data_IF_287991259143
#
_entry.id   IF_287991259143
#
_cell.length_a   1.000
_cell.length_b   1.000
_cell.length_c   1.000
_cell.angle_alpha   90.00
_cell.angle_beta   90.00
_cell.angle_gamma   90.00
#
_symmetry.space_group_name_H-M   'P 1'
#
loop_
_entity.id
_entity.type
_entity.pdbx_description
1 polymer ?
#
# COMPACT_ATOMS: atom_id res chain seq x y z
N UNK A 1 -3.97 6.66 23.15
CA UNK A 1 -3.55 5.42 22.45
C UNK A 1 -3.81 4.53 22.80
N UNK A 2 -5.13 3.50 21.71
CA UNK A 2 -5.29 2.80 22.04
C UNK A 2 -3.93 1.61 21.45
N UNK A 3 -3.50 0.83 22.04
CA UNK A 3 -2.93 -0.45 21.97
C UNK A 3 -3.05 -1.38 20.40
N UNK A 4 -4.61 -1.65 20.21
CA UNK A 4 -4.60 -2.39 18.86
C UNK A 4 -4.65 -1.10 17.57
N UNK A 5 -5.02 -0.24 18.18
CA UNK A 5 -5.01 0.81 16.37
C UNK A 5 -3.31 1.06 16.40
N UNK A 6 -2.23 1.32 17.13
CA UNK A 6 -0.99 1.63 16.80
C UNK A 6 -0.42 0.27 16.39
N UNK A 7 -0.89 -1.18 16.77
CA UNK A 7 -0.38 -2.44 16.14
C UNK A 7 -0.68 -2.56 14.83
N UNK A 8 -2.17 -1.94 14.37
CA UNK A 8 -2.89 -1.83 12.99
C UNK A 8 -1.93 -0.78 11.95
N UNK A 9 -1.64 0.17 12.38
CA UNK A 9 -0.74 1.38 11.78
C UNK A 9 0.44 0.18 11.68
N UNK A 10 1.10 -0.40 12.32
CA UNK A 10 2.36 -0.69 12.38
C UNK A 10 2.26 -2.18 11.39
N UNK A 11 1.40 -2.51 11.42
CA UNK A 11 0.85 -4.05 10.78
C UNK A 11 0.35 -3.97 9.05
N UNK A 12 -0.19 -2.63 9.02
CA UNK A 12 -0.68 -1.84 7.45
C UNK A 12 0.96 -1.58 6.82
N UNK A 13 1.70 -0.28 7.09
CA UNK A 13 2.83 0.30 7.11
C UNK A 13 4.10 -1.38 6.58
N UNK A 14 4.06 -2.40 7.83
CA UNK A 14 4.64 -3.64 6.86
C UNK A 14 4.11 -4.23 5.93
N UNK A 15 3.50 -4.00 5.74
CA UNK A 15 2.35 -4.70 4.16
C UNK A 15 2.92 -4.51 3.17
N UNK A 16 4.01 -3.01 2.93
CA UNK A 16 4.02 -1.89 2.08
C UNK A 16 5.15 -2.93 1.06
N UNK A 17 6.49 -3.88 1.72
CA UNK A 17 7.09 -4.57 0.81
C UNK A 17 6.28 -5.81 -0.19
N UNK A 18 5.41 -6.27 0.61
CA UNK A 18 4.49 -7.28 -0.32
C UNK A 18 3.87 -7.18 -1.24
N UNK A 19 2.62 -5.74 -0.66
CA UNK A 19 2.70 -5.20 -2.24
C UNK A 19 3.23 -4.85 -3.10
N UNK A 20 4.66 -4.33 -3.27
CA UNK A 20 5.95 -3.94 -3.85
C UNK A 20 6.22 -4.99 -4.81
N UNK A 21 6.45 -6.46 -3.78
CA UNK A 21 7.06 -8.03 -4.43
C UNK A 21 5.48 -7.96 -5.41
N UNK A 22 4.03 -8.05 -5.03
CA UNK A 22 2.79 -8.87 -5.87
C UNK A 22 2.94 -7.62 -7.03
N UNK A 23 3.21 -6.48 -6.61
CA UNK A 23 3.43 -5.21 -8.13
C UNK A 23 4.21 -5.98 -9.14
N UNK A 24 5.18 -6.75 -8.81
CA UNK A 24 6.25 -7.14 -9.82
C UNK A 24 5.85 -8.67 -10.26
N UNK A 25 5.08 -9.31 -9.34
CA UNK A 25 5.15 -10.38 -9.75
C UNK A 25 3.37 -10.64 -10.51
N UNK A 26 2.67 -9.61 -10.39
CA UNK A 26 1.51 -9.58 -11.79
C UNK A 26 1.94 -9.01 -12.84
N UNK A 27 2.70 -8.05 -12.22
CA UNK A 27 3.36 -7.25 -13.91
C UNK A 27 3.67 -8.27 -14.44
N UNK A 28 4.71 -9.27 -14.07
CA UNK A 28 5.17 -10.53 -14.99
C UNK A 28 4.22 -11.10 -15.87
N UNK A 29 3.05 -11.01 -15.04
CA UNK A 29 1.85 -12.11 -15.80
C UNK A 29 0.85 -11.37 -16.29
N UNK A 30 1.13 -10.25 -16.23
CA UNK A 30 0.23 -8.84 -16.91
C UNK A 30 -1.25 -8.64 -16.24
N UNK A 31 -1.20 -9.61 -14.82
CA UNK A 31 -2.01 -9.69 -13.96
C UNK A 31 -2.95 -8.04 -13.53
N UNK A 32 -3.08 -7.35 -14.44
CA UNK A 32 -3.32 -5.79 -13.65
C UNK A 32 -4.72 -6.00 -13.27
N UNK A 33 -5.76 -6.72 -13.24
CA UNK A 33 -6.86 -6.69 -12.56
C UNK A 33 -6.70 -7.17 -10.76
N UNK A 34 -6.09 -8.29 -10.70
CA UNK A 34 -5.82 -8.92 -9.27
C UNK A 34 -4.39 -7.89 -8.67
N UNK A 35 -3.49 -7.15 -9.31
CA UNK A 35 -2.70 -5.91 -8.97
C UNK A 35 -3.90 -4.77 -8.29
N UNK A 36 -4.48 -4.54 -9.17
CA UNK A 36 -5.39 -3.82 -8.45
C UNK A 36 -6.07 -3.57 -7.52
N UNK A 37 -6.83 -4.85 -7.45
CA UNK A 37 -7.58 -5.60 -6.16
C UNK A 37 -6.55 -5.39 -5.08
N UNK A 38 -5.27 -5.84 -4.73
CA UNK A 38 -4.92 -6.12 -3.80
C UNK A 38 -4.20 -4.42 -3.35
N UNK A 39 -3.65 -3.54 -4.59
CA UNK A 39 -3.00 -2.21 -3.95
C UNK A 39 -4.64 -1.48 -3.41
N UNK A 40 -5.55 -1.61 -4.08
CA UNK A 40 -7.25 -1.14 -3.57
C UNK A 40 -7.12 -1.73 -1.97
N UNK A 41 -7.20 -2.65 -1.72
CA UNK A 41 -7.12 -3.56 -0.53
C UNK A 41 -6.41 -2.72 0.44
N UNK A 42 -4.96 -2.61 -0.19
CA UNK A 42 -3.78 -1.95 1.05
C UNK A 42 -4.19 -0.37 0.99
N UNK A 43 -4.57 0.56 0.07
CA UNK A 43 -5.01 1.52 0.09
C UNK A 43 -6.40 1.91 0.72
N UNK A 44 -7.11 1.18 0.89
CA UNK A 44 -8.40 0.65 1.71
C UNK A 44 -8.02 0.47 3.46
N UNK A 45 -7.13 -0.03 3.91
CA UNK A 45 -6.87 -0.13 4.81
C UNK A 45 -6.06 0.63 5.43
N UNK A 46 -4.73 1.33 4.50
CA UNK A 46 -4.21 2.38 5.05
C UNK A 46 -4.91 3.99 5.29
N UNK A 47 -6.10 4.22 4.66
CA UNK A 47 -6.49 5.16 5.27
C UNK A 47 -8.17 5.05 6.35
N UNK A 48 -8.05 3.67 6.38
CA UNK A 48 -9.51 3.33 7.50
C UNK A 48 -8.58 3.22 8.87
N UNK A 49 -7.27 3.08 8.12
CA UNK A 49 -6.07 3.36 10.15
C UNK A 49 -5.98 4.50 10.20
N UNK A 50 -5.77 5.61 9.23
CA UNK A 50 -5.72 6.97 9.53
C UNK A 50 -6.84 7.04 10.20
N UNK A 51 -8.30 7.26 9.51
CA UNK A 51 -9.13 7.91 9.50
C UNK A 51 -10.06 7.59 11.23
N UNK A 52 -9.11 5.96 11.60
CA UNK A 52 -9.74 5.64 13.20
C UNK A 52 -8.67 6.23 13.62
N UNK A 53 -7.71 6.70 13.56
CA UNK A 53 -6.50 7.64 14.59
C UNK A 53 -6.81 9.06 14.33
N UNK A 54 -7.99 9.62 13.22
CA UNK A 54 -7.86 10.61 13.40
C UNK A 54 -8.98 11.05 14.12
N UNK A 55 -10.03 9.86 14.48
CA UNK A 55 -11.03 10.20 15.25
C UNK A 55 -11.02 10.04 16.89
N UNK A 56 -9.53 9.23 17.35
CA UNK A 56 -9.20 9.65 18.56
C UNK A 56 -8.86 10.92 19.09
N UNK A 57 -9.19 11.94 19.65
CA UNK A 57 -9.49 12.86 19.99
C UNK A 57 -7.70 13.58 20.39
N UNK A 58 -6.78 12.66 20.84
CA UNK A 58 -5.07 12.99 21.44
C UNK A 58 -4.15 13.03 19.97
N UNK A 59 -5.09 12.38 18.94
CA UNK A 59 -3.60 11.93 17.61
C UNK A 59 -3.80 13.33 16.57
N UNK A 60 -3.24 14.41 16.82
CA UNK A 60 -2.58 15.40 15.74
C UNK A 60 -1.90 14.30 14.22
N UNK A 61 -2.05 13.37 13.87
CA UNK A 61 -1.23 12.92 12.74
C UNK A 61 -1.67 13.65 11.48
N UNK A 62 -0.59 14.25 11.40
CA UNK A 62 -0.51 15.16 10.07
C UNK A 62 -0.67 14.41 8.72
N UNK A 63 -1.55 14.62 7.94
CA UNK A 63 -2.14 13.98 6.61
C UNK A 63 -0.67 13.67 6.38
N UNK A 64 0.27 14.70 6.11
CA UNK A 64 1.39 14.28 4.76
C UNK A 64 2.28 12.83 5.58
N UNK A 65 2.17 12.53 6.79
CA UNK A 65 2.72 11.68 7.54
C UNK A 65 1.97 10.20 7.02
N UNK A 66 0.82 10.46 6.22
CA UNK A 66 0.61 9.38 5.85
C UNK A 66 0.33 9.82 4.28
N UNK A 67 -0.49 10.32 3.34
CA UNK A 67 -0.11 10.44 2.01
C UNK A 67 1.11 10.32 1.35
N UNK A 68 2.45 11.11 2.44
CA UNK A 68 3.28 11.11 1.49
C UNK A 68 4.18 9.63 1.57
N UNK A 69 4.38 8.42 2.66
CA UNK A 69 4.30 7.36 2.44
C UNK A 69 3.82 6.32 1.71
N UNK A 70 2.79 6.48 1.71
CA UNK A 70 1.31 5.82 0.38
C UNK A 70 1.70 5.65 -0.85
N UNK A 71 2.15 7.67 -1.30
CA UNK A 71 2.46 7.63 -2.52
C UNK A 71 3.59 7.34 -2.76
N UNK A 72 4.53 7.01 -2.20
CA UNK A 72 6.20 6.29 -2.51
C UNK A 72 5.61 5.17 -2.40
N UNK A 73 5.09 3.67 -2.03
CA UNK A 73 4.66 2.72 -2.12
C UNK A 73 3.69 2.61 -3.46
N UNK A 74 2.73 3.50 -3.76
CA UNK A 74 2.06 3.86 -5.25
C UNK A 74 3.10 3.65 -6.51
N UNK A 75 3.76 4.90 -6.30
CA UNK A 75 4.32 5.34 -7.64
C UNK A 75 5.67 4.13 -7.68
N UNK A 76 6.22 3.40 -6.44
CA UNK A 76 7.09 2.49 -6.37
C UNK A 76 6.03 0.86 -6.27
N UNK A 77 5.01 0.65 -6.45
CA UNK A 77 4.63 -0.32 -7.02
C UNK A 77 3.94 -0.80 -8.59
N UNK A 78 3.67 1.10 -8.85
CA UNK A 78 3.32 0.94 -10.30
C UNK A 78 4.32 1.07 -11.14
N UNK A 79 5.74 1.04 -10.82
CA UNK A 79 7.22 1.13 -11.42
C UNK A 79 7.34 -0.35 -11.70
N UNK A 80 7.65 -1.09 -10.05
CA UNK A 80 7.50 -2.30 -10.28
C UNK A 80 6.20 -3.01 -10.88
N UNK A 81 5.13 -3.05 -11.10
CA UNK A 81 4.31 -3.65 -12.11
C UNK A 81 4.48 -3.44 -13.49
N UNK A 82 5.09 -2.29 -13.91
CA UNK A 82 5.40 -2.02 -15.33
C UNK A 82 6.78 -2.54 -15.96
N UNK A 83 7.97 -2.61 -15.10
CA UNK A 83 9.08 -3.59 -15.21
C UNK A 83 8.59 -4.73 -15.39
N UNK A 84 7.51 -5.01 -14.23
CA UNK A 84 7.52 -6.78 -14.63
C UNK A 84 6.63 -6.99 -15.82
N UNK A 85 5.58 -6.01 -16.34
CA UNK A 85 5.15 -6.53 -17.57
C UNK A 85 5.93 -6.23 -18.71
N UNK A 86 6.81 -5.24 -18.79
CA UNK A 86 8.01 -5.20 -19.85
C UNK A 86 8.69 -6.44 -19.64
N UNK A 87 9.41 -7.11 -18.89
CA UNK A 87 10.03 -8.26 -18.69
C UNK A 87 9.36 -9.68 -19.22
N UNK A 88 7.75 -9.93 -18.53
CA UNK A 88 7.44 -10.87 -18.73
C UNK A 88 6.34 -11.48 -20.34
N UNK A 89 6.75 -10.26 -21.10
CA UNK A 89 5.92 -9.62 -22.15
C UNK A 89 7.09 -10.16 -23.47
N UNK A 90 8.04 -10.53 -22.84
CA UNK A 90 9.44 -11.43 -24.39
C UNK A 90 8.83 -12.70 -24.05
N UNK A 91 7.68 -12.66 -25.66
CA UNK A 91 7.46 -14.42 -26.08
C UNK A 91 6.40 -13.41 -27.26
#
# INVERSE_FOLDING_TARGET
MTGPTVLLAYAGWAAAPLVAYAALSHGLNRAWRAFLVLFGLYTALVWLVWAALRAQAEAAVAPMAVAGPWGGVAILSALLYALGARIGGGE
#
